data_IF_207711635720
#
_entry.id   IF_207711635720
#
_cell.length_a   1.000
_cell.length_b   1.000
_cell.length_c   1.000
_cell.angle_alpha   90.00
_cell.angle_beta   90.00
_cell.angle_gamma   90.00
#
_symmetry.space_group_name_H-M   'P 1'
#
loop_
_entity.id
_entity.type
_entity.pdbx_description
1 polymer ?
#
# COMPACT_ATOMS: atom_id res chain seq x y z
N UNK A 1 -3.87 23.20 -3.69
CA UNK A 1 -4.65 22.34 -3.15
C UNK A 1 -4.16 21.12 -2.33
N UNK A 2 -4.31 21.46 -0.89
CA UNK A 2 -3.60 20.60 0.08
C UNK A 2 -5.00 19.20 0.17
N UNK A 3 -4.45 18.17 -0.44
CA UNK A 3 -5.34 17.33 -0.77
C UNK A 3 -5.12 16.50 0.71
N UNK A 4 -5.80 16.43 1.78
CA UNK A 4 -6.13 15.74 2.82
C UNK A 4 -6.48 14.10 2.43
N UNK A 5 -5.35 13.43 2.14
CA UNK A 5 -5.68 11.77 2.22
C UNK A 5 -7.14 11.62 3.02
N UNK A 6 -8.03 11.53 2.79
CA UNK A 6 -9.49 11.24 4.08
C UNK A 6 -9.83 9.34 3.90
N UNK A 7 -9.37 9.18 5.37
CA UNK A 7 -9.37 8.03 6.11
C UNK A 7 -11.03 7.10 4.80
N UNK A 8 -10.66 6.13 4.81
CA UNK A 8 -11.75 5.39 4.56
C UNK A 8 -12.41 4.81 5.67
N UNK A 9 -14.15 4.81 5.78
CA UNK A 9 -14.83 4.34 6.38
C UNK A 9 -14.58 3.06 7.49
N UNK A 10 -14.46 2.93 8.28
CA UNK A 10 -14.09 1.76 9.40
C UNK A 10 -14.81 0.54 9.06
N UNK A 11 -16.32 0.85 8.22
CA UNK A 11 -17.22 -0.92 7.50
C UNK A 11 -16.26 -1.45 6.21
N UNK A 12 -15.62 0.13 5.45
CA UNK A 12 -14.90 -0.56 4.62
C UNK A 12 -13.61 -0.99 4.84
N UNK A 13 -12.78 -0.76 5.84
CA UNK A 13 -11.31 -0.87 6.18
C UNK A 13 -11.33 -2.49 6.29
N UNK A 14 -12.40 -2.80 7.69
CA UNK A 14 -13.00 -4.21 8.31
C UNK A 14 -13.13 -5.16 6.65
N UNK A 15 -14.22 -4.69 5.77
CA UNK A 15 -14.79 -5.49 4.73
C UNK A 15 -13.77 -6.13 3.69
N UNK A 16 -12.29 -5.03 3.19
CA UNK A 16 -11.57 -5.12 2.37
C UNK A 16 -10.32 -6.52 3.60
N UNK A 17 -10.99 -6.30 4.79
CA UNK A 17 -9.37 -6.79 5.53
C UNK A 17 -10.30 -8.74 5.56
N UNK A 18 -11.67 -9.02 5.93
CA UNK A 18 -12.23 -9.78 5.56
C UNK A 18 -12.52 -10.77 4.36
N UNK A 19 -12.42 -9.66 3.17
CA UNK A 19 -12.64 -9.78 1.71
C UNK A 19 -11.26 -10.66 1.84
N UNK A 20 -10.13 -10.40 1.86
CA UNK A 20 -8.85 -10.63 1.25
C UNK A 20 -7.94 -12.34 2.47
N UNK A 21 -9.00 -12.17 3.25
CA UNK A 21 -8.69 -13.27 4.18
C UNK A 21 -9.70 -14.46 3.63
N UNK A 22 -10.72 -14.25 3.61
CA UNK A 22 -11.78 -15.34 2.92
C UNK A 22 -11.00 -15.58 1.30
N UNK A 23 -10.87 -15.01 0.74
CA UNK A 23 -10.22 -15.02 -0.48
C UNK A 23 -8.48 -16.38 -0.49
N UNK A 24 -7.90 -15.51 0.37
CA UNK A 24 -6.49 -16.49 1.03
C UNK A 24 -7.20 -18.08 1.73
N UNK A 25 -8.19 -17.77 2.13
CA UNK A 25 -8.56 -19.32 2.74
C UNK A 25 -9.31 -20.00 1.37
N UNK A 26 -10.36 -19.63 0.57
CA UNK A 26 -10.75 -20.11 -0.68
C UNK A 26 -9.71 -20.91 -1.07
N UNK A 27 -8.36 -19.97 -1.57
CA UNK A 27 -7.12 -20.20 -2.15
C UNK A 27 -6.57 -21.88 -1.41
N UNK A 28 -6.39 -21.92 0.07
CA UNK A 28 -5.69 -22.73 0.50
C UNK A 28 -6.36 -24.08 0.52
N UNK A 29 -7.69 -23.60 0.52
CA UNK A 29 -8.87 -24.93 0.54
C UNK A 29 -8.94 -25.65 -0.65
N UNK A 30 -8.41 -24.97 -1.71
CA UNK A 30 -8.73 -24.95 -2.84
C UNK A 30 -7.09 -25.98 -3.85
N UNK A 31 -5.99 -25.79 -2.92
CA UNK A 31 -4.75 -26.01 -2.56
C UNK A 31 -4.96 -27.94 -2.11
N UNK A 32 -5.59 -27.36 -0.70
CA UNK A 32 -5.79 -29.04 0.36
C UNK A 32 -6.55 -29.52 -0.57
N UNK A 33 -7.39 -29.57 -1.20
CA UNK A 33 -8.33 -30.53 -2.22
C UNK A 33 -7.96 -30.65 -3.23
N UNK A 34 -6.65 -30.45 -3.91
CA UNK A 34 -6.61 -30.74 -5.44
C UNK A 34 -5.57 -31.62 -5.12
N UNK A 35 -6.00 -32.83 -5.99
CA UNK A 35 -5.86 -34.43 -6.09
C UNK A 35 -4.36 -34.18 -6.71
N UNK A 36 -3.36 -33.79 -5.92
CA UNK A 36 -1.60 -33.70 -6.44
C UNK A 36 -1.20 -34.09 -5.34
N UNK A 37 0.37 -34.56 -5.59
CA UNK A 37 1.26 -34.89 -4.76
C UNK A 37 1.89 -33.75 -3.95
N UNK A 38 1.99 -34.08 -2.36
CA UNK A 38 2.40 -32.94 -1.33
C UNK A 38 3.42 -32.16 -1.76
N UNK A 39 4.55 -32.88 -2.44
CA UNK A 39 5.58 -31.21 -2.99
C UNK A 39 5.13 -30.19 -4.18
N UNK A 40 3.63 -30.90 -4.95
CA UNK A 40 3.54 -29.59 -6.00
C UNK A 40 2.46 -29.06 -5.18
N UNK A 41 1.77 -29.47 -4.27
CA UNK A 41 1.10 -28.67 -3.23
C UNK A 41 1.91 -27.56 -2.77
N UNK A 42 2.89 -27.81 -1.84
CA UNK A 42 3.91 -27.32 -1.29
C UNK A 42 4.99 -26.42 -2.14
N UNK A 43 4.73 -26.42 -3.13
CA UNK A 43 5.24 -25.33 -4.28
C UNK A 43 4.22 -24.49 -4.91
N UNK A 44 2.65 -24.62 -4.78
CA UNK A 44 1.54 -23.71 -5.03
C UNK A 44 1.52 -22.58 -4.12
N UNK A 45 1.57 -23.57 -3.10
CA UNK A 45 1.20 -22.51 -1.48
C UNK A 45 2.49 -21.21 -1.29
N UNK A 46 3.64 -21.96 -1.94
CA UNK A 46 5.19 -21.16 -1.59
C UNK A 46 5.04 -20.19 -2.32
N UNK A 47 4.23 -20.05 -3.59
CA UNK A 47 4.64 -19.28 -4.87
C UNK A 47 3.33 -18.06 -4.36
N UNK A 48 2.39 -18.70 -3.92
CA UNK A 48 0.92 -18.24 -3.69
C UNK A 48 1.75 -17.00 -2.81
N UNK A 49 2.05 -17.57 -1.19
CA UNK A 49 2.38 -16.78 -0.05
C UNK A 49 3.64 -15.45 -0.95
N UNK A 50 4.53 -16.06 -1.76
CA UNK A 50 5.75 -14.88 -2.37
C UNK A 50 4.96 -13.60 -2.86
N UNK A 51 3.99 -14.35 -3.73
CA UNK A 51 3.43 -13.35 -4.51
C UNK A 51 2.21 -12.79 -3.55
N UNK A 52 1.66 -12.94 -2.41
CA UNK A 52 0.67 -12.23 -2.06
C UNK A 52 1.76 -11.23 -1.10
N UNK A 53 2.64 -11.26 -0.64
CA UNK A 53 3.67 -10.94 -0.35
C UNK A 53 4.36 -9.78 -0.89
N UNK A 54 4.53 -10.07 -1.85
CA UNK A 54 5.71 -9.16 -2.74
C UNK A 54 4.45 -8.08 -3.24
N UNK A 55 3.41 -8.73 -3.64
CA UNK A 55 2.22 -7.58 -4.03
C UNK A 55 2.15 -6.13 -2.73
N UNK A 56 1.93 -6.84 -1.32
CA UNK A 56 1.71 -6.06 -0.50
C UNK A 56 2.89 -5.24 -0.57
N UNK A 57 4.26 -5.53 -0.31
CA UNK A 57 5.25 -4.35 -0.63
C UNK A 57 5.16 -3.41 -1.87
N UNK A 58 5.18 -3.69 -2.41
CA UNK A 58 4.87 -3.05 -4.26
C UNK A 58 3.79 -2.46 -4.04
N UNK A 59 2.86 -2.51 -3.37
CA UNK A 59 1.88 -1.23 -2.95
C UNK A 59 1.99 -0.46 -1.94
N UNK A 60 2.94 -1.27 -0.92
CA UNK A 60 3.19 -0.06 0.14
C UNK A 60 4.48 0.95 -0.50
N UNK A 61 5.50 0.17 -1.16
CA UNK A 61 6.35 1.18 -1.83
C UNK A 61 5.89 2.32 -3.03
N UNK A 62 4.73 1.69 -3.94
CA UNK A 62 4.16 2.47 -4.72
C UNK A 62 3.78 3.79 -3.76
N UNK A 63 3.30 3.46 -2.78
CA UNK A 63 2.00 4.65 -1.60
C UNK A 63 3.24 5.50 -1.18
N UNK A 64 4.33 4.77 -0.99
CA UNK A 64 5.28 5.54 -0.01
C UNK A 64 6.09 6.26 -0.79
N UNK A 65 6.09 6.14 -2.27
CA UNK A 65 6.84 7.16 -3.23
C UNK A 65 6.14 8.05 -3.14
N UNK A 66 4.63 7.89 -3.72
CA UNK A 66 3.81 9.07 -3.77
C UNK A 66 3.60 9.94 -2.68
N UNK A 67 3.62 9.48 -1.72
CA UNK A 67 3.37 10.27 -0.43
C UNK A 67 4.91 11.19 -0.19
N UNK A 68 5.89 10.40 -0.59
CA UNK A 68 7.30 11.31 -0.32
C UNK A 68 7.47 12.62 -1.24
N UNK A 69 7.19 12.08 -2.70
CA UNK A 69 7.07 13.40 -3.74
C UNK A 69 5.78 14.50 -3.15
N UNK A 70 4.80 14.25 -2.62
CA UNK A 70 4.20 15.33 -2.21
C UNK A 70 4.37 15.85 -0.94
N UNK A 71 5.30 15.28 0.21
CA UNK A 71 5.94 16.16 1.36
C UNK A 71 6.96 17.13 0.39
N UNK A 72 8.16 16.77 -0.10
CA UNK A 72 9.22 17.23 -1.10
C UNK A 72 8.39 18.52 -1.46
N UNK A 73 7.47 18.74 -1.93
CA UNK A 73 7.01 19.56 -2.67
C UNK A 73 6.47 20.90 -1.62
N UNK A 74 6.19 20.20 -0.90
CA UNK A 74 5.45 20.74 0.29
C UNK A 74 6.55 21.88 0.93
N UNK A 75 7.60 21.20 1.48
CA UNK A 75 8.29 21.50 2.22
C UNK A 75 9.23 22.71 1.06
N UNK A 76 9.30 22.60 -0.58
CA UNK A 76 10.00 23.69 -1.30
C UNK A 76 9.13 24.81 -1.11
N UNK A 77 7.53 24.59 -1.30
CA UNK A 77 6.65 25.85 -1.38
C UNK A 77 7.25 26.91 0.20
N UNK A 78 7.33 25.69 1.01
CA UNK A 78 7.03 26.54 2.35
C UNK A 78 8.19 27.68 2.41
N UNK A 79 9.58 26.61 1.99
CA UNK A 79 10.76 27.37 1.96
C UNK A 79 10.65 28.54 0.84
N UNK A 80 10.01 28.03 -0.52
CA UNK A 80 10.00 29.00 -1.04
C UNK A 80 9.25 30.97 -0.63
N UNK A 81 7.87 30.52 0.06
CA UNK A 81 7.29 31.61 0.38
C UNK A 81 7.70 32.34 1.63
N UNK A 82 8.57 31.31 2.51
CA UNK A 82 9.86 32.17 3.75
C UNK A 82 10.93 33.21 3.07
N UNK A 83 11.50 33.08 2.08
CA UNK A 83 12.59 33.25 0.90
C UNK A 83 12.22 35.21 0.59
N UNK A 84 10.69 34.45 -0.08
CA UNK A 84 10.21 35.85 -0.87
C UNK A 84 9.45 36.76 0.62
N UNK A 85 9.08 36.00 1.91
CA UNK A 85 8.66 36.82 3.01
C UNK A 85 9.92 37.32 3.62
N UNK A 86 11.60 37.48 3.58
CA UNK A 86 12.69 37.40 4.37
C UNK A 86 13.05 38.77 3.03
N UNK A 87 12.80 38.94 2.03
CA UNK A 87 13.18 39.66 1.00
C UNK A 87 12.22 40.54 1.02
N UNK A 88 11.09 40.55 1.24
CA UNK A 88 10.22 41.48 1.61
C UNK A 88 10.27 42.37 2.69
N UNK A 89 10.46 41.71 3.37
CA UNK A 89 10.90 42.25 5.15
C UNK A 89 12.34 43.27 4.93
N UNK A 90 12.84 42.68 4.12
CA UNK A 90 14.41 43.61 4.21
C UNK A 90 14.57 44.34 3.47
N UNK A 91 13.35 44.94 2.52
CA UNK A 91 13.14 45.94 1.64
C UNK A 91 12.65 47.46 1.60
#
# INVERSE_FOLDING_TARGET
MNQTIQPHSSAWVTFTYVSFAASAFLVAVGIFFLPVSLWMQGYLAMGIVMLIQTCITLTKTVRDNYESSKFVNRIEDAKAERLLMEVSKSG
#
